data_IF_110810185285
#
_entry.id   IF_110810185285
#
_cell.length_a   1.000
_cell.length_b   1.000
_cell.length_c   1.000
_cell.angle_alpha   90.00
_cell.angle_beta   90.00
_cell.angle_gamma   90.00
#
_symmetry.space_group_name_H-M   'P 1'
#
loop_
_entity.id
_entity.type
_entity.pdbx_description
1 polymer ?
#
# COMPACT_ATOMS: atom_id res chain seq x y z
N UNK A 1 -16.10 -12.68 -20.43
CA UNK A 1 -14.98 -12.61 -19.97
C UNK A 1 -15.01 -11.86 -18.80
N UNK A 2 -13.93 -12.84 -17.66
CA UNK A 2 -13.51 -12.30 -16.37
C UNK A 2 -12.17 -11.91 -16.75
N UNK A 3 -11.74 -10.84 -15.84
CA UNK A 3 -10.56 -10.22 -16.06
C UNK A 3 -10.17 -9.87 -14.75
N UNK A 4 -9.16 -10.74 -14.63
CA UNK A 4 -8.54 -10.61 -12.87
C UNK A 4 -7.57 -9.58 -12.80
N UNK A 5 -7.50 -8.31 -12.10
CA UNK A 5 -6.64 -7.43 -11.45
C UNK A 5 -5.73 -7.84 -10.37
N UNK A 6 -4.75 -8.54 -9.70
CA UNK A 6 -4.00 -8.47 -8.90
C UNK A 6 -3.19 -7.41 -8.66
N UNK A 7 -3.10 -6.78 -7.27
CA UNK A 7 -2.19 -5.88 -6.71
C UNK A 7 -1.32 -6.56 -5.50
N UNK A 8 -0.12 -6.46 -5.69
CA UNK A 8 0.71 -6.58 -4.62
C UNK A 8 1.37 -5.24 -4.04
N UNK A 9 1.39 -5.32 -2.68
CA UNK A 9 1.28 -4.28 -1.53
C UNK A 9 2.82 -4.59 -1.27
N UNK A 10 3.97 -3.89 -1.48
CA UNK A 10 5.34 -3.95 -1.33
C UNK A 10 5.57 -2.80 0.24
N UNK A 11 5.94 -3.62 1.23
CA UNK A 11 6.05 -2.21 2.01
C UNK A 11 6.92 -2.93 3.51
N UNK A 12 7.99 -2.53 4.05
CA UNK A 12 8.36 -2.15 5.22
C UNK A 12 8.58 -1.14 6.03
N UNK A 13 8.26 -0.72 7.35
CA UNK A 13 8.59 0.47 7.99
C UNK A 13 10.38 1.10 8.49
N UNK A 14 10.09 2.14 8.51
CA UNK A 14 11.07 2.89 8.70
C UNK A 14 12.41 2.33 9.65
N UNK A 15 11.43 1.61 10.32
CA UNK A 15 12.36 0.89 11.74
C UNK A 15 12.36 -0.33 11.94
N UNK A 16 12.18 -0.75 10.46
CA UNK A 16 12.51 -2.46 10.08
C UNK A 16 13.84 -2.85 10.18
N UNK A 17 14.27 -4.01 11.31
CA UNK A 17 15.95 -3.89 11.11
C UNK A 17 16.46 -5.02 10.10
N UNK A 18 17.77 -4.74 9.80
CA UNK A 18 18.62 -5.36 8.73
C UNK A 18 18.44 -7.27 8.19
N UNK A 19 18.39 -7.75 9.41
CA UNK A 19 17.87 -8.53 9.69
C UNK A 19 16.68 -9.88 9.17
N UNK A 20 15.16 -8.86 9.33
CA UNK A 20 14.18 -8.72 9.31
C UNK A 20 13.94 -8.53 7.78
N UNK A 21 14.59 -7.46 7.57
CA UNK A 21 14.38 -7.16 6.12
C UNK A 21 15.07 -8.01 5.28
N UNK A 22 16.16 -8.30 5.39
CA UNK A 22 17.00 -10.24 4.83
C UNK A 22 15.94 -11.15 4.77
N UNK A 23 15.16 -11.48 5.92
CA UNK A 23 14.46 -12.90 5.83
C UNK A 23 12.91 -12.49 4.80
N UNK A 24 12.53 -11.15 5.03
CA UNK A 24 11.80 -11.00 4.26
C UNK A 24 11.88 -11.24 2.89
N UNK A 25 13.40 -10.38 2.35
CA UNK A 25 13.26 -10.65 0.74
C UNK A 25 13.74 -11.49 0.41
N UNK A 26 14.53 -12.60 1.04
CA UNK A 26 14.23 -14.37 0.79
C UNK A 26 13.43 -14.64 0.83
N UNK A 27 12.55 -14.84 1.87
CA UNK A 27 11.11 -15.78 1.81
C UNK A 27 10.11 -15.17 0.91
N UNK A 28 10.29 -14.11 0.41
CA UNK A 28 9.07 -13.42 -0.26
C UNK A 28 9.48 -12.67 -1.21
N UNK A 29 10.29 -11.34 -1.47
CA UNK A 29 10.15 -10.44 -2.63
C UNK A 29 11.07 -11.30 -3.49
N UNK A 30 12.06 -11.84 -3.42
CA UNK A 30 12.65 -12.26 -4.34
C UNK A 30 12.30 -13.29 -5.35
N UNK A 31 11.16 -14.59 -4.29
CA UNK A 31 10.20 -15.72 -5.07
C UNK A 31 9.37 -15.01 -5.52
N UNK A 32 8.61 -14.02 -5.37
CA UNK A 32 7.24 -13.41 -6.00
C UNK A 32 7.92 -13.02 -7.42
N UNK A 33 9.23 -11.83 -7.13
CA UNK A 33 9.56 -11.69 -8.63
C UNK A 33 9.69 -12.57 -9.35
N UNK A 34 10.53 -13.96 -9.22
CA UNK A 34 10.86 -15.09 -9.81
C UNK A 34 9.60 -15.92 -10.48
N UNK A 35 8.68 -16.02 -9.52
CA UNK A 35 7.48 -16.75 -10.16
C UNK A 35 6.95 -15.73 -11.05
N UNK A 36 6.70 -14.36 -11.57
CA UNK A 36 6.07 -13.07 -12.23
C UNK A 36 7.33 -13.04 -13.74
N UNK A 37 8.30 -13.69 -13.29
CA UNK A 37 9.32 -14.03 -14.70
C UNK A 37 9.68 -15.01 -14.69
N UNK A 38 8.63 -15.77 -14.33
CA UNK A 38 8.39 -17.64 -15.14
C UNK A 38 7.20 -17.58 -15.97
N UNK A 39 6.44 -16.43 -15.53
CA UNK A 39 5.36 -16.12 -16.62
C UNK A 39 5.57 -15.34 -16.87
N UNK A 40 5.26 -15.08 -18.18
CA UNK A 40 5.61 -13.86 -19.12
C UNK A 40 4.26 -13.42 -19.49
N UNK A 41 3.58 -14.10 -19.50
CA UNK A 41 1.93 -13.76 -19.29
C UNK A 41 1.00 -13.47 -18.37
N UNK A 42 1.83 -13.30 -17.00
CA UNK A 42 1.30 -13.00 -15.99
C UNK A 42 1.01 -11.24 -16.06
N UNK A 43 -0.04 -10.72 -15.14
CA UNK A 43 -0.29 -9.36 -15.43
C UNK A 43 -0.33 -8.80 -13.76
N UNK A 44 0.21 -7.84 -13.40
CA UNK A 44 -0.07 -6.98 -12.22
C UNK A 44 0.17 -5.37 -12.16
N UNK A 45 -0.41 -5.13 -11.16
CA UNK A 45 0.45 -3.96 -10.24
C UNK A 45 0.88 -3.86 -9.02
N UNK A 46 1.80 -3.13 -9.05
CA UNK A 46 2.52 -3.15 -8.08
C UNK A 46 2.60 -1.64 -7.28
N UNK A 47 2.28 -1.57 -5.61
CA UNK A 47 2.59 -0.99 -4.93
C UNK A 47 3.88 -1.15 -4.19
N UNK A 48 4.87 -0.33 -4.46
CA UNK A 48 6.14 -0.12 -3.33
C UNK A 48 6.37 0.81 -2.95
N UNK A 49 6.22 0.94 -1.44
CA UNK A 49 6.46 2.83 -0.92
C UNK A 49 8.02 3.03 -1.22
N UNK A 50 8.68 3.83 -1.19
CA UNK A 50 9.68 4.48 -1.11
C UNK A 50 10.61 4.08 -0.39
N UNK A 51 10.41 4.69 0.73
CA UNK A 51 10.78 3.19 1.94
C UNK A 51 11.64 2.46 1.82
N UNK A 52 10.98 1.16 1.60
CA UNK A 52 11.04 0.23 1.58
C UNK A 52 12.05 -0.06 0.04
N UNK A 53 11.76 0.92 -0.86
CA UNK A 53 12.88 1.20 -2.15
C UNK A 53 14.11 1.16 -1.74
N UNK A 54 13.92 2.52 -1.15
CA UNK A 54 15.51 2.72 -0.68
C UNK A 54 15.94 1.83 0.21
N UNK A 55 15.67 1.16 1.34
CA UNK A 55 15.91 0.30 2.13
C UNK A 55 16.54 -1.13 1.11
N UNK A 56 16.11 -1.41 0.42
CA UNK A 56 16.38 -2.91 -0.86
C UNK A 56 17.40 -2.17 -1.08
N UNK A 57 17.56 -0.51 -2.12
CA UNK A 57 19.00 -0.35 -3.02
C UNK A 57 20.05 -0.62 -1.84
N UNK A 58 19.98 0.00 -0.97
CA UNK A 58 20.81 0.34 0.32
C UNK A 58 21.54 -1.19 1.15
N UNK A 59 20.56 -1.76 1.65
CA UNK A 59 20.97 -3.24 2.47
C UNK A 59 21.15 -4.44 1.28
N UNK A 60 21.80 -3.84 -0.06
CA UNK A 60 22.11 -5.52 -1.01
C UNK A 60 21.34 -6.11 -1.74
N UNK A 61 20.17 -5.69 -1.65
CA UNK A 61 18.79 -6.27 -2.12
C UNK A 61 18.38 -5.77 -3.38
N UNK A 62 19.32 -4.91 -4.51
CA UNK A 62 18.98 -3.92 -5.37
C UNK A 62 18.57 -5.29 -6.79
N UNK A 63 19.09 -6.24 -6.45
CA UNK A 63 18.24 -7.60 -7.53
C UNK A 63 16.65 -7.50 -7.72
N UNK A 64 16.17 -7.55 -6.56
CA UNK A 64 14.68 -7.35 -6.27
C UNK A 64 14.32 -6.12 -7.59
N UNK A 65 14.55 -5.26 -7.06
CA UNK A 65 14.27 -3.53 -8.11
C UNK A 65 14.74 -3.99 -9.39
N UNK A 66 16.47 -4.55 -9.73
CA UNK A 66 16.41 -4.69 -11.27
C UNK A 66 15.14 -5.84 -11.67
N UNK A 67 14.49 -6.43 -10.76
CA UNK A 67 13.86 -7.54 -11.58
C UNK A 67 12.73 -6.62 -11.73
N UNK A 68 12.28 -6.09 -10.40
CA UNK A 68 10.73 -5.15 -10.93
C UNK A 68 10.64 -4.16 -11.64
N UNK A 69 11.73 -3.85 -12.23
CA UNK A 69 12.41 -2.71 -13.63
C UNK A 69 12.18 -3.77 -14.79
N UNK A 70 12.73 -5.17 -14.62
CA UNK A 70 12.66 -5.65 -16.10
C UNK A 70 11.10 -5.93 -16.14
N UNK A 71 10.33 -6.16 -15.28
CA UNK A 71 9.10 -6.83 -15.62
C UNK A 71 8.25 -5.94 -15.76
N UNK A 72 8.26 -4.28 -15.39
CA UNK A 72 7.73 -3.36 -15.96
C UNK A 72 7.92 -2.72 -17.24
N UNK A 73 9.24 -2.93 -17.63
CA UNK A 73 9.70 -2.73 -19.27
C UNK A 73 9.16 -3.86 -20.31
N UNK A 74 9.09 -4.97 -19.91
CA UNK A 74 8.00 -6.25 -20.66
C UNK A 74 6.82 -6.24 -20.51
N UNK A 75 5.94 -5.11 -19.51
CA UNK A 75 4.37 -5.12 -19.99
C UNK A 75 3.85 -5.74 -18.70
N UNK A 76 4.57 -6.27 -18.00
CA UNK A 76 3.93 -7.39 -16.98
C UNK A 76 3.43 -6.83 -15.85
N UNK A 77 4.21 -5.53 -15.21
CA UNK A 77 3.31 -5.39 -13.81
C UNK A 77 3.40 -3.53 -14.22
N UNK A 78 2.34 -2.94 -13.71
CA UNK A 78 2.41 -1.39 -13.90
C UNK A 78 2.94 -1.13 -12.25
N UNK A 79 3.80 0.41 -12.00
CA UNK A 79 3.17 0.58 -10.65
C UNK A 79 2.47 1.85 -10.02
N UNK A 80 1.83 1.62 -8.63
CA UNK A 80 1.22 2.94 -8.06
C UNK A 80 1.73 3.76 -7.25
N UNK A 81 1.38 5.13 -7.11
CA UNK A 81 2.05 5.99 -6.65
C UNK A 81 0.95 5.56 -4.97
N UNK A 82 1.55 6.16 -3.80
CA UNK A 82 1.44 5.86 -2.42
C UNK A 82 2.13 7.06 -1.25
N UNK A 83 2.04 7.16 0.01
CA UNK A 83 3.15 8.42 0.87
C UNK A 83 4.38 7.04 1.27
N UNK A 84 5.46 7.55 1.16
CA UNK A 84 6.89 7.27 1.15
C UNK A 84 6.92 6.18 2.44
N UNK A 85 6.46 7.45 2.71
CA UNK A 85 6.51 6.19 4.82
C UNK A 85 5.36 5.51 5.15
N UNK A 86 4.66 5.46 4.25
CA UNK A 86 3.25 4.70 4.33
C UNK A 86 2.54 5.31 5.77
N UNK A 87 2.46 6.26 5.87
CA UNK A 87 1.60 7.24 6.88
C UNK A 87 0.14 6.86 6.67
N UNK A 88 -0.67 7.38 7.56
CA UNK A 88 -2.44 7.46 7.27
C UNK A 88 -2.66 8.54 7.07
N UNK A 89 -3.04 8.82 5.74
CA UNK A 89 -3.04 10.36 5.07
C UNK A 89 -4.16 11.26 5.73
N UNK A 90 -5.33 10.10 5.59
CA UNK A 90 -6.22 10.87 6.24
C UNK A 90 -6.31 11.66 7.61
N UNK A 91 -5.40 11.14 8.18
CA UNK A 91 -4.92 11.84 9.47
C UNK A 91 -3.73 12.84 10.02
N UNK A 92 -3.04 12.99 8.51
CA UNK A 92 -2.33 13.73 8.55
C UNK A 92 -2.37 15.61 7.89
N UNK A 93 -2.30 16.14 8.33
CA UNK A 93 -2.51 17.65 7.11
C UNK A 93 -1.94 17.21 5.71
N UNK A 94 -2.88 17.94 4.90
CA UNK A 94 -3.01 17.88 3.77
C UNK A 94 -1.16 18.28 2.78
N UNK A 95 -0.53 19.33 3.37
CA UNK A 95 0.80 19.22 3.14
C UNK A 95 1.62 18.48 3.11
N UNK A 96 1.71 17.66 4.50
CA UNK A 96 2.48 16.47 4.94
C UNK A 96 1.84 15.34 3.60
N UNK A 97 0.54 15.39 3.30
CA UNK A 97 0.04 14.28 2.33
C UNK A 97 1.26 14.27 1.20
N UNK A 98 0.97 15.27 0.64
CA UNK A 98 1.62 15.80 -0.51
C UNK A 98 2.71 15.71 -0.54
N UNK A 99 3.23 15.66 0.95
CA UNK A 99 5.07 15.89 0.74
C UNK A 99 5.13 14.14 0.66
N UNK A 100 4.18 13.68 1.05
CA UNK A 100 4.60 12.19 1.24
C UNK A 100 4.53 11.56 -0.24
N UNK A 101 3.68 11.85 -0.54
CA UNK A 101 3.24 11.31 -2.17
C UNK A 101 4.48 12.20 -3.05
N UNK A 102 4.82 12.93 -2.89
CA UNK A 102 6.47 13.35 -3.67
C UNK A 102 7.33 12.71 -3.51
N UNK A 103 7.37 12.61 -2.25
CA UNK A 103 8.91 11.56 -1.84
C UNK A 103 8.91 10.33 -2.53
N UNK A 104 7.69 9.79 -2.13
CA UNK A 104 7.46 8.10 -2.94
C UNK A 104 8.09 8.59 -4.29
N UNK A 105 7.29 9.42 -4.71
CA UNK A 105 7.56 9.49 -6.17
C UNK A 105 8.99 9.38 -6.64
N UNK A 106 9.45 10.78 -6.02
CA UNK A 106 11.33 10.88 -6.33
C UNK A 106 11.83 9.84 -5.83
N UNK A 107 11.09 9.40 -4.84
CA UNK A 107 12.42 8.10 -4.13
C UNK A 107 12.14 6.46 -5.09
N UNK A 108 11.02 6.30 -5.93
CA UNK A 108 11.15 5.65 -6.59
C UNK A 108 11.59 5.64 -8.20
N UNK A 109 11.47 6.81 -8.32
CA UNK A 109 11.84 7.08 -9.76
C UNK A 109 13.43 7.34 -9.93
N UNK A 110 13.63 7.56 -8.61
CA UNK A 110 15.60 7.43 -8.51
C UNK A 110 16.27 5.72 -8.35
N UNK A 111 15.18 5.08 -8.09
CA UNK A 111 16.06 3.75 -7.80
C UNK A 111 15.20 2.64 -9.15
N UNK A 112 13.92 2.96 -9.89
CA UNK A 112 13.76 2.48 -11.20
C UNK A 112 13.61 2.66 -12.13
N UNK A 113 13.91 4.22 -11.55
CA UNK A 113 14.36 4.64 -13.28
C UNK A 113 12.36 5.05 -14.17
N UNK A 114 12.58 5.43 -15.42
CA UNK A 114 11.50 5.52 -16.59
C UNK A 114 10.50 4.77 -16.34
N UNK A 115 10.58 3.60 -15.68
CA UNK A 115 9.58 2.86 -15.85
C UNK A 115 8.66 2.90 -14.65
N UNK A 116 9.00 3.68 -13.43
CA UNK A 116 8.56 4.47 -12.56
C UNK A 116 7.39 5.84 -12.91
N UNK A 117 5.99 5.14 -13.65
CA UNK A 117 4.98 6.14 -13.82
C UNK A 117 3.86 5.93 -13.84
N UNK A 118 3.86 5.84 -12.46
CA UNK A 118 2.55 5.57 -11.68
C UNK A 118 0.75 6.46 -12.20
N UNK A 119 0.40 5.60 -12.70
CA UNK A 119 -1.31 6.23 -13.04
C UNK A 119 -2.32 6.18 -11.68
N UNK A 120 -2.18 5.20 -11.29
CA UNK A 120 -3.42 4.43 -9.84
C UNK A 120 -2.40 5.00 -8.17
N UNK A 121 -3.12 5.11 -7.51
CA UNK A 121 -2.58 5.26 -6.23
C UNK A 121 -2.84 4.53 -5.33
N UNK A 122 -2.31 3.77 -4.32
CA UNK A 122 -2.68 2.90 -3.28
C UNK A 122 -2.50 4.00 -1.91
N UNK A 123 -3.82 3.94 -1.36
CA UNK A 123 -3.59 4.63 -0.22
C UNK A 123 -3.22 3.68 1.17
N UNK A 124 -1.67 4.34 1.94
CA UNK A 124 -1.31 3.64 2.54
C UNK A 124 -2.29 2.87 3.56
N UNK A 125 -2.68 1.59 3.94
CA UNK A 125 -3.69 0.66 5.21
C UNK A 125 -4.66 0.63 4.05
N UNK A 126 -5.04 1.20 3.00
CA UNK A 126 -6.33 2.03 2.04
C UNK A 126 -7.27 2.81 2.80
N UNK A 127 -6.83 3.63 4.03
CA UNK A 127 -7.23 4.51 4.34
C UNK A 127 -7.68 5.45 3.62
N UNK A 128 -8.99 5.78 3.55
CA UNK A 128 -9.48 6.92 2.61
C UNK A 128 -10.07 7.91 3.45
N UNK A 129 -10.33 8.67 3.03
CA UNK A 129 -11.30 10.20 3.31
C UNK A 129 -11.67 10.97 2.28
N UNK A 130 -12.34 11.47 1.89
CA UNK A 130 -12.63 12.94 0.67
C UNK A 130 -11.53 13.78 0.46
N UNK A 131 -10.95 14.00 1.68
CA UNK A 131 -9.71 15.31 1.45
C UNK A 131 -8.33 15.02 1.08
N UNK A 132 -8.61 13.01 0.61
CA UNK A 132 -7.19 12.89 -0.12
C UNK A 132 -7.85 12.92 -1.80
N UNK A 133 -8.85 13.34 -2.01
CA UNK A 133 -8.81 13.47 -3.66
C UNK A 133 -7.80 14.18 -4.17
N UNK A 134 -7.96 15.43 -4.02
CA UNK A 134 -7.36 16.87 -4.26
C UNK A 134 -5.82 16.90 -4.72
N UNK A 135 -5.10 15.92 -3.57
CA UNK A 135 -4.01 15.65 -3.40
C UNK A 135 -3.28 14.91 -4.44
N UNK A 136 -4.59 13.79 -4.55
CA UNK A 136 -3.94 12.68 -5.28
C UNK A 136 -4.17 12.89 -6.67
N UNK A 137 -5.00 13.49 -6.98
CA UNK A 137 -5.83 14.19 -8.32
C UNK A 137 -4.34 15.47 -9.17
N UNK A 138 -3.92 16.12 -8.27
CA UNK A 138 -2.65 16.79 -8.45
C UNK A 138 -1.22 16.39 -8.56
N UNK A 139 -1.21 15.15 -7.82
CA UNK A 139 -0.23 14.46 -8.45
C UNK A 139 -0.39 13.33 -9.00
N UNK A 140 -1.25 13.64 -10.19
CA UNK A 140 -1.53 13.04 -11.78
C UNK A 140 -1.77 12.04 -11.44
N UNK A 141 -2.50 11.32 -10.48
CA UNK A 141 -3.21 10.21 -10.62
C UNK A 141 -3.96 10.03 -11.05
N UNK A 142 -4.79 8.96 -12.01
CA UNK A 142 -6.03 8.76 -12.64
C UNK A 142 -7.09 7.70 -11.78
N UNK A 143 -6.46 6.86 -10.84
CA UNK A 143 -7.32 6.44 -10.06
C UNK A 143 -6.87 6.21 -9.26
N UNK A 144 -7.74 5.23 -8.38
CA UNK A 144 -7.35 5.20 -6.51
C UNK A 144 -8.18 3.49 -6.75
N UNK A 145 -7.18 2.67 -5.49
CA UNK A 145 -7.99 1.75 -4.95
C UNK A 145 -8.31 1.76 -3.87
N UNK A 146 -9.85 1.35 -3.25
CA UNK A 146 -9.88 1.53 -1.88
C UNK A 146 -10.61 0.07 -1.65
N UNK A 147 -10.74 -0.27 -0.24
CA UNK A 147 -11.56 -1.56 0.34
C UNK A 147 -12.25 -1.79 0.11
N UNK A 148 -13.59 -3.18 -0.03
CA UNK A 148 -14.32 -2.98 -0.24
C UNK A 148 -15.48 -2.82 0.40
N UNK A 149 -15.64 -2.32 1.78
CA UNK A 149 -16.15 -1.77 2.10
C UNK A 149 -16.68 -0.67 2.28
N UNK A 150 -15.49 0.81 1.75
CA UNK A 150 -15.70 1.70 1.25
C UNK A 150 -17.04 1.93 0.43
N UNK A 151 -17.35 0.74 -0.65
CA UNK A 151 -18.15 1.14 -1.74
C UNK A 151 -19.68 1.10 -1.15
N UNK A 152 -20.50 2.30 -1.81
CA UNK A 152 -21.65 3.19 -1.58
C UNK A 152 -22.74 2.44 -2.08
N UNK A 153 -22.51 1.89 -2.80
CA UNK A 153 -23.03 1.31 -4.17
C UNK A 153 -23.44 0.06 -4.51
N UNK A 154 -24.10 -1.35 -5.09
CA UNK A 154 -24.21 -2.09 -5.77
C UNK A 154 -22.55 -2.73 -6.04
N UNK A 155 -22.09 -3.79 -5.66
CA UNK A 155 -20.80 -3.81 -5.86
C UNK A 155 -20.35 -4.18 -8.09
N UNK A 156 -19.54 -3.17 -8.22
CA UNK A 156 -19.37 -3.37 -9.65
C UNK A 156 -18.73 -4.20 -10.34
N UNK A 157 -18.70 -4.63 -10.86
CA UNK A 157 -18.25 -5.98 -11.76
C UNK A 157 -18.48 -5.49 -13.08
N UNK A 158 -18.55 -4.87 -13.63
CA UNK A 158 -18.98 -4.30 -15.37
C UNK A 158 -18.67 -2.93 -15.46
N UNK A 159 -18.23 -1.99 -14.72
CA UNK A 159 -18.14 -0.32 -14.64
C UNK A 159 -17.64 0.06 -13.32
N UNK A 160 -16.93 1.34 -13.90
CA UNK A 160 -15.74 1.82 -13.30
C UNK A 160 -16.29 3.10 -12.69
N UNK A 161 -16.33 2.91 -11.25
CA UNK A 161 -17.04 4.28 -10.83
C UNK A 161 -15.96 5.53 -10.74
N UNK A 162 -16.45 7.11 -10.20
CA UNK A 162 -15.60 7.98 -10.38
C UNK A 162 -16.36 9.40 -9.12
N UNK A 163 -14.95 8.98 -8.52
CA UNK A 163 -14.95 9.89 -7.41
C UNK A 163 -14.96 11.77 -7.93
N UNK A 164 -15.83 12.52 -7.42
CA UNK A 164 -15.92 13.86 -8.17
C UNK A 164 -14.81 15.08 -6.97
N UNK A 165 -14.07 15.42 -7.47
CA UNK A 165 -13.79 17.13 -7.08
C UNK A 165 -13.45 18.15 -7.30
N UNK A 166 -14.16 19.00 -7.39
CA UNK A 166 -14.42 20.13 -7.92
C UNK A 166 -15.18 19.81 -9.33
N UNK A 167 -14.08 19.80 -10.28
CA UNK A 167 -14.51 19.69 -11.84
C UNK A 167 -13.25 18.31 -12.60
N UNK A 168 -12.82 18.07 -11.14
CA UNK A 168 -11.66 17.12 -11.05
C UNK A 168 -12.56 15.59 -11.31
N UNK A 169 -11.86 14.72 -11.89
CA UNK A 169 -12.60 12.90 -11.46
C UNK A 169 -11.40 12.30 -11.66
N UNK A 170 -11.38 11.05 -10.27
CA UNK A 170 -10.62 9.59 -10.02
C UNK A 170 -11.63 8.86 -10.12
N UNK A 171 -10.86 7.93 -11.22
CA UNK A 171 -11.83 6.39 -11.11
C UNK A 171 -11.79 5.76 -9.88
N UNK A 172 -12.19 4.85 -9.15
CA UNK A 172 -12.29 4.31 -8.17
C UNK A 172 -12.54 2.77 -8.30
N UNK A 173 -11.49 2.06 -7.71
CA UNK A 173 -11.87 0.87 -7.78
C UNK A 173 -11.85 0.18 -6.55
N UNK A 174 -12.27 -1.16 -6.24
CA UNK A 174 -12.61 -1.71 -4.96
C UNK A 174 -12.49 -3.12 -4.72
N UNK A 175 -11.43 -3.20 -3.95
CA UNK A 175 -10.82 -4.08 -3.51
C UNK A 175 -12.05 -5.27 -3.13
N UNK A 176 -11.59 -6.81 -3.69
CA UNK A 176 -13.03 -7.43 -3.34
C UNK A 176 -11.87 -8.50 -1.68
N UNK A 177 -12.56 -7.76 -0.88
CA UNK A 177 -11.99 -8.44 0.49
C UNK A 177 -11.63 -9.52 0.98
N UNK A 178 -13.48 -10.25 0.92
CA UNK A 178 -13.94 -11.43 0.48
C UNK A 178 -12.80 -12.52 0.44
N UNK A 179 -12.54 -12.15 -0.97
CA UNK A 179 -11.38 -12.86 -2.14
C UNK A 179 -10.30 -12.91 -1.77
N UNK A 180 -9.50 -11.39 -1.51
CA UNK A 180 -8.25 -11.06 -0.89
C UNK A 180 -7.93 -11.84 0.48
N UNK A 181 -9.09 -11.50 0.98
CA UNK A 181 -8.64 -12.22 2.67
C UNK A 181 -8.77 -13.68 2.61
N UNK A 182 -9.66 -14.60 1.81
CA UNK A 182 -9.51 -16.01 1.36
C UNK A 182 -8.09 -16.13 1.43
N UNK A 183 -7.43 -16.02 0.13
CA UNK A 183 -5.63 -15.67 -0.11
C UNK A 183 -4.73 -15.60 0.53
N UNK A 184 -5.06 -14.33 1.38
CA UNK A 184 -4.18 -13.58 2.06
C UNK A 184 -4.28 -14.63 3.77
N UNK A 185 -5.36 -15.34 4.11
CA UNK A 185 -5.61 -15.99 5.14
C UNK A 185 -5.30 -17.65 4.83
N UNK A 186 -5.29 -18.25 3.14
CA UNK A 186 -5.22 -19.64 3.26
C UNK A 186 -6.27 -20.62 3.53
N UNK A 187 -7.47 -19.92 3.09
CA UNK A 187 -8.69 -20.30 2.76
C UNK A 187 -9.40 -20.83 1.75
N UNK A 188 -7.98 -20.40 0.59
CA UNK A 188 -8.68 -20.81 -0.80
C UNK A 188 -7.09 -21.41 -1.06
N UNK A 189 -7.17 -22.48 -2.29
CA UNK A 189 -6.44 -22.56 -3.26
C UNK A 189 -6.15 -21.91 -4.70
N UNK A 190 -4.96 -21.94 -5.29
CA UNK A 190 -4.82 -21.58 -6.37
C UNK A 190 -6.33 -21.93 -7.68
N UNK A 191 -6.88 -23.59 -8.10
CA UNK A 191 -7.60 -24.41 -7.95
C UNK A 191 -9.23 -24.00 -7.78
N UNK A 192 -9.61 -23.31 -6.06
CA UNK A 192 -10.47 -22.89 -5.51
C UNK A 192 -10.53 -21.77 -5.86
N UNK A 193 -9.51 -20.84 -6.54
CA UNK A 193 -9.63 -19.28 -6.81
C UNK A 193 -9.99 -19.31 -8.29
N UNK A 194 -9.57 -20.09 -8.94
CA UNK A 194 -9.70 -19.88 -10.57
C UNK A 194 -11.15 -20.36 -10.78
N UNK A 195 -11.84 -21.55 -9.70
CA UNK A 195 -13.41 -22.02 -9.74
C UNK A 195 -14.18 -20.65 -9.08
N UNK A 196 -13.44 -20.22 -8.17
CA UNK A 196 -14.34 -19.18 -7.58
C UNK A 196 -14.88 -17.97 -8.85
N UNK A 197 -13.61 -17.77 -9.19
CA UNK A 197 -14.10 -16.39 -10.87
C UNK A 197 -14.92 -17.29 -11.71
N UNK A 198 -14.67 -18.03 -12.03
CA UNK A 198 -15.66 -18.71 -12.91
C UNK A 198 -17.13 -18.92 -12.33
N UNK A 199 -17.37 -19.13 -11.36
CA UNK A 199 -19.04 -19.11 -10.35
C UNK A 199 -19.57 -17.32 -10.50
N UNK A 200 -18.90 -16.40 -10.46
CA UNK A 200 -19.10 -15.00 -10.29
C UNK A 200 -19.40 -14.76 -12.01
N UNK A 201 -19.32 -15.19 -13.24
CA UNK A 201 -19.66 -15.01 -14.49
C UNK A 201 -20.59 -15.82 -14.52
N UNK A 202 -21.86 -14.74 -15.57
CA UNK A 202 -22.96 -15.13 -15.78
C UNK A 202 -23.11 -16.11 -17.14
N UNK A 203 -21.69 -15.55 -17.94
CA UNK A 203 -21.71 -15.95 -19.05
C UNK A 203 -22.37 -14.91 -20.58
N UNK A 204 -22.65 -13.62 -19.81
CA UNK A 204 -23.12 -13.00 -20.78
C UNK A 204 -22.16 -11.80 -21.04
N UNK A 205 -22.05 -10.99 -19.63
CA UNK A 205 -21.44 -9.75 -19.54
C UNK A 205 -19.72 -9.62 -19.31
N UNK A 206 -19.22 -9.30 -19.85
CA UNK A 206 -17.58 -8.78 -18.97
C UNK A 206 -17.36 -8.43 -17.70
N UNK A 207 -16.60 -9.08 -16.82
CA UNK A 207 -16.80 -8.65 -15.60
C UNK A 207 -15.18 -8.27 -15.20
N UNK A 208 -14.87 -7.72 -14.34
CA UNK A 208 -13.28 -7.72 -13.36
C UNK A 208 -13.34 -8.11 -11.93
N UNK A 209 -12.66 -8.20 -11.81
CA UNK A 209 -12.37 -8.92 -9.84
C UNK A 209 -10.92 -7.70 -9.74
N UNK A 210 -10.84 -7.29 -8.80
CA UNK A 210 -9.76 -6.71 -8.29
C UNK A 210 -9.13 -7.16 -6.70
N UNK A 211 -8.16 -8.31 -6.64
CA UNK A 211 -7.34 -8.48 -5.21
C UNK A 211 -6.15 -7.27 -5.04
N UNK A 212 -6.35 -7.41 -4.02
CA UNK A 212 -5.21 -6.69 -3.22
C UNK A 212 -5.02 -7.45 -2.36
N UNK A 213 -3.43 -7.37 -2.26
CA UNK A 213 -2.52 -8.37 -0.74
C UNK A 213 -0.92 -7.94 -0.62
N UNK A 214 -1.00 -7.99 0.75
CA UNK A 214 0.82 -7.76 1.12
C UNK A 214 1.20 -9.07 0.32
N UNK A 215 2.41 -8.37 -0.57
CA UNK A 215 3.87 -9.15 -1.12
C UNK A 215 4.01 -10.28 -0.31
N UNK A 216 4.78 -9.63 1.32
CA UNK A 216 4.86 -11.08 1.96
C UNK A 216 3.91 -11.79 2.57
N UNK A 217 2.96 -11.70 1.98
CA UNK A 217 1.98 -13.24 1.94
C UNK A 217 2.23 -14.66 1.24
N UNK A 218 2.98 -14.19 0.46
CA UNK A 218 3.38 -15.01 -0.61
C UNK A 218 5.35 -15.22 -0.33
N UNK A 219 5.19 -15.84 0.91
CA UNK A 219 6.14 -16.89 1.14
C UNK A 219 6.49 -16.23 2.46
N UNK A 220 6.59 -15.21 3.09
CA UNK A 220 6.63 -15.06 4.44
C UNK A 220 5.70 -15.51 5.54
N UNK A 221 4.83 -14.40 5.15
CA UNK A 221 3.46 -15.17 5.69
C UNK A 221 2.90 -16.31 5.59
N UNK A 222 2.58 -17.01 4.55
CA UNK A 222 3.02 -18.11 3.83
C UNK A 222 3.94 -18.89 3.29
N UNK A 223 4.61 -20.00 3.98
CA UNK A 223 5.33 -20.40 2.99
C UNK A 223 5.08 -21.23 2.04
N UNK A 224 6.10 -20.83 1.19
CA UNK A 224 5.93 -21.36 -0.45
C UNK A 224 4.55 -20.88 -1.04
N UNK A 225 3.92 -19.54 -0.64
CA UNK A 225 2.27 -19.46 -0.94
C UNK A 225 2.75 -18.42 -2.15
N UNK A 226 3.64 -18.45 -2.88
CA UNK A 226 4.03 -18.19 -4.40
C UNK A 226 4.02 -19.08 -5.12
N UNK A 227 4.28 -20.29 -5.17
CA UNK A 227 4.45 -21.98 -5.95
C UNK A 227 3.27 -22.50 -5.47
N UNK A 228 2.82 -22.53 -4.15
CA UNK A 228 1.55 -23.08 -3.69
C UNK A 228 0.08 -22.76 -4.25
N UNK A 229 0.21 -21.28 -4.87
CA UNK A 229 -0.63 -20.38 -4.93
C UNK A 229 -1.15 -19.81 -6.18
N UNK A 230 0.25 -19.27 -6.30
CA UNK A 230 0.16 -17.71 -7.66
C UNK A 230 0.96 -18.95 -9.09
N UNK A 231 1.90 -20.02 -8.82
CA UNK A 231 2.59 -20.60 -9.85
C UNK A 231 1.30 -21.81 -10.25
N UNK A 232 0.32 -22.14 -9.48
CA UNK A 232 -0.68 -23.24 -10.25
C UNK A 232 -1.88 -22.01 -11.20
N UNK A 233 -2.21 -21.19 -10.23
CA UNK A 233 -3.04 -20.12 -11.15
C UNK A 233 -2.35 -19.40 -12.18
N UNK A 234 -1.03 -19.18 -12.66
CA UNK A 234 -0.80 -18.60 -13.51
C UNK A 234 -0.12 -19.60 -14.71
N UNK A 235 -0.19 -20.80 -14.83
CA UNK A 235 0.11 -22.49 -15.09
C UNK A 235 -1.81 -22.21 -15.98
N UNK A 236 -2.72 -21.94 -14.87
CA UNK A 236 -4.10 -22.42 -15.76
C UNK A 236 -4.37 -21.28 -17.00
N UNK A 237 -4.05 -20.69 -16.36
CA UNK A 237 -3.71 -18.93 -17.32
C UNK A 237 -3.15 -18.92 -18.19
N UNK A 238 -2.59 -19.66 -18.59
CA UNK A 238 -1.12 -19.61 -19.63
C UNK A 238 -1.95 -19.84 -21.26
N UNK A 239 -1.65 -18.63 -22.14
CA UNK A 239 -2.22 -19.16 -23.05
C UNK A 239 -1.68 -20.21 -24.23
N UNK A 240 -2.54 -21.03 -24.86
CA UNK A 240 -2.06 -21.98 -25.51
C UNK A 240 -1.40 -21.63 -26.48
N UNK A 241 -0.73 -20.33 -27.16
CA UNK A 241 0.08 -20.39 -28.17
C UNK A 241 1.60 -19.79 -27.90
N UNK A 242 2.14 -20.88 -26.49
CA UNK A 242 3.14 -21.22 -26.04
C UNK A 242 3.52 -22.19 -25.76
N UNK A 243 2.30 -22.91 -25.37
CA UNK A 243 2.35 -24.36 -25.60
C UNK A 243 3.35 -25.14 -26.77
N UNK A 244 2.98 -24.65 -27.90
CA UNK A 244 2.83 -25.23 -28.70
C UNK A 244 4.52 -25.11 -29.28
N UNK A 245 5.54 -24.53 -28.44
CA UNK A 245 6.95 -24.52 -29.21
C UNK A 245 7.72 -25.74 -28.44
N UNK A 246 7.05 -26.44 -27.99
CA UNK A 246 7.59 -27.62 -27.11
C UNK A 246 7.47 -29.03 -27.73
N UNK A 247 6.17 -28.68 -28.93
CA UNK A 247 6.23 -30.24 -29.73
C UNK A 247 5.72 -30.23 -30.67
N UNK A 248 7.18 -30.22 -31.69
CA UNK A 248 6.96 -31.71 -32.74
C UNK A 248 8.10 -32.54 -32.66
N UNK A 249 7.13 -33.69 -32.00
CA UNK A 249 7.52 -35.17 -32.26
C UNK A 249 5.42 -35.60 -32.35
N UNK A 250 5.76 -36.61 -33.26
CA UNK A 250 4.64 -37.59 -33.83
C UNK A 250 4.08 -38.31 -32.57
N UNK A 251 2.74 -37.97 -31.98
CA UNK A 251 2.41 -39.00 -31.17
C UNK A 251 0.83 -39.67 -31.36
N UNK A 252 1.04 -40.87 -30.42
CA UNK A 252 -0.26 -41.95 -31.42
C UNK A 252 -1.71 -41.54 -31.01
N UNK A 253 -2.88 -41.85 -31.89
CA UNK A 253 -4.10 -41.66 -32.16
C UNK A 253 -5.28 -41.27 -30.32
N UNK A 254 -4.66 -42.73 -29.77
CA UNK A 254 -4.90 -42.54 -27.97
C UNK A 254 -4.98 -40.85 -27.73
N UNK A 255 -4.25 -39.99 -27.89
CA UNK A 255 -3.79 -38.46 -27.61
C UNK A 255 -4.88 -38.00 -27.99
N UNK A 256 -5.07 -37.50 -29.12
CA UNK A 256 -6.09 -36.97 -30.09
C UNK A 256 -7.81 -37.05 -29.17
N UNK A 257 -8.15 -37.80 -28.40
CA UNK A 257 -8.87 -37.83 -27.64
C UNK A 257 -8.80 -37.57 -26.61
N UNK A 258 -8.07 -37.35 -26.13
CA UNK A 258 -7.25 -36.47 -24.68
C UNK A 258 -7.28 -34.72 -24.90
N UNK A 259 -6.84 -34.60 -26.64
CA UNK A 259 -6.70 -33.39 -26.80
C UNK A 259 -8.21 -32.23 -27.43
N UNK A 260 -8.86 -33.30 -27.37
CA UNK A 260 -10.85 -32.87 -27.37
C UNK A 260 -11.26 -32.62 -26.35
N UNK A 261 -10.74 -33.31 -25.55
CA UNK A 261 -11.46 -33.31 -23.64
C UNK A 261 -10.73 -32.22 -23.10
N UNK A 262 -9.41 -31.47 -23.45
CA UNK A 262 -8.47 -30.30 -23.26
C UNK A 262 -8.77 -29.57 -23.71
N UNK A 263 -8.91 -29.31 -25.12
CA UNK A 263 -9.56 -28.33 -26.25
C UNK A 263 -11.11 -27.98 -25.17
N UNK A 264 -11.86 -28.86 -24.66
CA UNK A 264 -12.75 -27.91 -24.55
C UNK A 264 -13.37 -27.24 -22.62
N UNK A 265 -11.95 -28.25 -22.17
CA UNK A 265 -11.48 -27.66 -20.90
C UNK A 265 -10.47 -25.90 -21.14
N UNK A 266 -9.77 -25.99 -21.98
CA UNK A 266 -9.29 -24.53 -22.55
C UNK A 266 -10.17 -23.75 -23.04
N UNK A 267 -11.39 -23.78 -23.32
CA UNK A 267 -12.37 -22.96 -23.75
C UNK A 267 -13.05 -22.31 -22.37
N UNK A 268 -13.01 -23.33 -21.48
CA UNK A 268 -13.37 -22.51 -20.28
C UNK A 268 -12.55 -21.66 -19.58
N UNK A 269 -11.23 -22.26 -19.43
CA UNK A 269 -10.19 -21.13 -18.86
C UNK A 269 -9.48 -20.21 -19.45
N UNK A 270 -10.42 -19.96 -20.67
CA UNK A 270 -9.78 -18.86 -21.88
C UNK A 270 -11.01 -17.57 -21.43
N UNK A 271 -11.96 -17.95 -20.40
CA UNK A 271 -12.81 -17.38 -19.72
C UNK A 271 -12.19 -15.94 -19.11
N UNK A 272 -11.04 -16.41 -18.34
CA UNK A 272 -9.99 -15.26 -17.20
C UNK A 272 -8.83 -14.77 -17.97
N UNK A 273 -9.20 -13.57 -17.85
CA UNK A 273 -7.71 -12.78 -18.38
C UNK A 273 -7.09 -11.92 -17.40
N UNK A 274 -5.97 -11.89 -16.85
CA UNK A 274 -5.26 -11.43 -15.57
C UNK A 274 -4.69 -10.01 -16.82
N UNK A 275 -5.01 -8.81 -16.19
CA UNK A 275 -4.57 -7.48 -16.35
C UNK A 275 -4.22 -6.62 -14.98
N UNK A 276 -3.51 -5.71 -15.73
CA UNK A 276 -3.09 -4.48 -14.50
C UNK A 276 -4.50 -3.68 -14.83
N UNK A 277 -4.15 -3.01 -13.53
CA UNK A 277 -5.53 -2.35 -13.23
C UNK A 277 -5.73 -0.94 -14.04
N UNK A 278 -4.82 -0.25 -14.72
CA UNK A 278 -4.92 0.75 -15.77
C UNK A 278 -5.62 0.13 -16.94
N UNK A 279 -5.35 -1.47 -17.23
CA UNK A 279 -6.01 -1.69 -18.72
C UNK A 279 -7.87 -2.30 -18.23
N UNK A 280 -7.82 -1.76 -17.08
CA UNK A 280 -9.15 -1.99 -16.74
C UNK A 280 -9.84 -0.70 -17.21
N UNK A 281 -9.24 0.46 -17.14
CA UNK A 281 -9.69 1.87 -17.12
C UNK A 281 -10.31 1.70 -18.86
N UNK A 282 -9.37 0.92 -19.62
CA UNK A 282 -9.28 1.00 -21.32
C UNK A 282 -10.36 -0.29 -21.58
N UNK A 283 -11.21 -1.07 -20.41
CA UNK A 283 -11.77 -2.44 -21.20
C UNK A 283 -13.51 -1.56 -20.81
N UNK A 284 -13.33 -1.14 -19.29
CA UNK A 284 -14.35 -0.96 -18.92
C UNK A 284 -15.14 0.50 -18.60
N UNK A 285 -16.42 0.61 -18.98
CA UNK A 285 -16.93 1.56 -19.08
C UNK A 285 -16.72 2.66 -17.66
N UNK A 286 -16.68 3.94 -17.92
CA UNK A 286 -16.99 4.55 -17.21
C UNK A 286 -18.55 4.73 -16.16
N UNK A 287 -18.55 4.76 -14.66
CA UNK A 287 -19.93 4.98 -13.99
C UNK A 287 -20.41 5.99 -13.59
N UNK A 288 -21.56 5.88 -12.71
CA UNK A 288 -21.80 6.82 -11.85
C UNK A 288 -20.82 7.69 -11.12
N UNK A 289 -20.92 9.20 -10.69
CA UNK A 289 -20.11 9.58 -9.58
C UNK A 289 -20.56 9.37 -8.29
N UNK A 290 -19.83 8.72 -7.86
CA UNK A 290 -19.85 8.11 -5.90
C UNK A 290 -19.13 8.84 -5.38
N UNK A 291 -19.90 9.12 -4.19
CA UNK A 291 -18.92 9.06 -3.00
C UNK A 291 -18.65 8.01 -2.19
N UNK A 292 -16.97 7.40 -1.96
CA UNK A 292 -17.11 6.22 -1.17
C UNK A 292 -16.85 6.51 0.66
N UNK A 293 -17.02 5.56 1.15
CA UNK A 293 -17.21 5.89 2.78
C UNK A 293 -16.02 5.98 3.31
N UNK A 294 -15.67 6.72 4.48
CA UNK A 294 -14.16 6.67 4.73
C UNK A 294 -14.37 5.32 5.65
N UNK A 295 -12.55 4.46 5.72
CA UNK A 295 -12.38 3.75 5.96
C UNK A 295 -10.95 3.04 5.58
N UNK A 296 -10.54 2.02 6.03
CA UNK A 296 -9.69 1.44 6.07
C UNK A 296 -9.48 -0.20 5.35
N UNK A 297 -8.73 -0.89 5.45
CA UNK A 297 -8.91 -2.34 4.75
C UNK A 297 -8.94 -3.52 5.80
N UNK A 298 -9.09 -2.73 7.23
CA UNK A 298 -9.29 -3.17 8.74
C UNK A 298 -10.79 -2.71 9.26
N UNK A 299 -11.46 -1.88 8.62
CA UNK A 299 -12.55 -1.19 8.98
C UNK A 299 -13.60 -2.38 8.84
N UNK A 300 -14.41 -2.49 9.96
CA UNK A 300 -15.73 -3.63 9.67
C UNK A 300 -17.10 -2.62 9.13
N UNK A 301 -18.20 -3.10 9.13
CA UNK A 301 -18.99 -2.04 9.00
C UNK A 301 -19.89 -2.19 10.30
N UNK A 302 -19.55 -2.27 11.52
CA UNK A 302 -19.74 -1.76 12.79
C UNK A 302 -18.98 -0.62 13.15
N UNK A 303 -17.78 -0.73 13.02
CA UNK A 303 -16.56 0.34 12.82
C UNK A 303 -17.09 1.40 12.26
N UNK A 304 -18.31 1.21 10.70
CA UNK A 304 -18.64 2.60 9.95
C UNK A 304 -19.79 2.90 10.83
N UNK A 305 -20.70 2.31 11.04
CA UNK A 305 -21.90 2.66 12.07
C UNK A 305 -21.25 3.23 13.70
N UNK A 306 -20.41 3.44 13.60
CA UNK A 306 -19.68 4.10 15.27
C UNK A 306 -18.81 5.22 14.42
N UNK A 307 -18.25 5.31 12.99
CA UNK A 307 -17.47 6.42 12.70
C UNK A 307 -16.06 6.52 13.24
N UNK A 308 -15.93 5.07 13.72
CA UNK A 308 -14.71 4.71 14.03
C UNK A 308 -13.72 4.43 12.80
N UNK A 309 -13.35 5.06 11.60
CA UNK A 309 -13.14 4.31 10.16
C UNK A 309 -11.65 4.23 10.27
N UNK A 310 -11.08 4.35 11.46
CA UNK A 310 -9.40 3.43 11.10
C UNK A 310 -8.94 3.31 12.71
N UNK A 311 -9.79 1.74 12.92
CA UNK A 311 -9.58 1.44 14.31
C UNK A 311 -8.32 0.69 15.16
N UNK A 312 -7.80 0.67 13.96
CA UNK A 312 -6.33 0.05 14.04
C UNK A 312 -5.06 1.29 14.34
N UNK A 313 -5.32 2.35 13.22
CA UNK A 313 -4.94 3.40 14.03
C UNK A 313 -5.01 4.70 14.24
N UNK A 314 -6.10 4.76 14.79
CA UNK A 314 -7.11 6.02 15.83
C UNK A 314 -8.55 5.50 16.21
N UNK A 315 -8.19 4.52 17.15
CA UNK A 315 -8.90 4.08 17.83
C UNK A 315 -9.90 5.47 18.65
N UNK A 316 -11.18 5.22 19.21
CA UNK A 316 -11.57 6.42 19.88
C UNK A 316 -11.52 5.74 21.57
N UNK A 317 -11.51 4.51 21.30
CA UNK A 317 -11.70 3.95 23.02
C UNK A 317 -9.59 3.44 23.31
N UNK A 318 -9.01 3.62 22.25
CA UNK A 318 -7.43 3.30 22.43
C UNK A 318 -7.16 4.87 23.28
N UNK A 319 -6.75 5.05 24.16
CA UNK A 319 -5.81 6.18 25.22
C UNK A 319 -4.52 6.46 24.54
N UNK A 320 -4.33 5.04 24.16
CA UNK A 320 -2.30 5.02 23.49
C UNK A 320 -2.57 6.19 22.16
N UNK A 321 -3.64 5.63 21.32
CA UNK A 321 -3.85 6.11 20.17
C UNK A 321 -3.90 7.37 20.08
N UNK A 322 -4.48 8.15 21.14
CA UNK A 322 -4.93 9.66 21.02
C UNK A 322 -3.81 10.37 21.79
N UNK A 323 -3.14 10.01 22.48
CA UNK A 323 -1.68 10.52 22.74
C UNK A 323 -0.51 10.36 21.97
N UNK A 324 -0.30 8.93 21.47
CA UNK A 324 0.36 9.28 20.23
C UNK A 324 -0.47 10.42 19.00
N UNK A 325 -1.40 10.29 18.61
CA UNK A 325 -1.69 11.74 17.65
C UNK A 325 -1.52 12.95 18.53
N UNK A 326 -2.00 13.14 19.34
CA UNK A 326 -1.50 14.09 20.09
C UNK A 326 -0.35 15.04 20.38
N UNK A 327 0.92 13.67 20.68
CA UNK A 327 2.23 13.90 20.49
C UNK A 327 2.85 14.24 19.19
N UNK A 328 2.22 13.64 18.37
CA UNK A 328 2.43 13.83 17.06
C UNK A 328 2.29 15.13 16.57
N UNK A 329 0.84 15.16 16.48
CA UNK A 329 0.21 16.61 16.36
C UNK A 329 1.55 17.93 16.53
N UNK A 330 1.54 18.07 18.09
CA UNK A 330 2.94 18.81 18.61
C UNK A 330 3.75 19.01 17.79
N UNK A 331 4.65 17.96 17.75
CA UNK A 331 5.75 17.65 16.67
C UNK A 331 5.40 18.19 15.38
N UNK A 332 4.55 17.86 14.30
CA UNK A 332 4.46 18.64 13.10
C UNK A 332 4.45 20.00 13.32
N UNK A 333 3.51 20.00 14.24
CA UNK A 333 3.84 21.78 15.00
C UNK A 333 4.94 22.86 15.04
N UNK A 334 5.64 22.03 15.76
CA UNK A 334 7.06 22.46 16.70
C UNK A 334 7.99 22.53 15.01
N UNK A 335 7.84 21.36 14.17
CA UNK A 335 8.37 20.75 12.97
C UNK A 335 8.07 22.08 11.73
N UNK A 336 7.29 22.34 11.69
CA UNK A 336 6.64 23.92 10.64
C UNK A 336 7.35 24.67 11.25
N UNK A 337 7.06 25.09 12.53
CA UNK A 337 7.19 26.11 13.04
C UNK A 337 9.13 26.74 13.07
N UNK A 338 9.93 25.43 13.30
CA UNK A 338 10.94 25.94 12.77
C UNK A 338 11.58 25.79 11.60
N UNK A 339 11.13 25.06 10.59
CA UNK A 339 11.38 25.65 8.91
C UNK A 339 10.97 26.93 8.71
N UNK A 340 9.87 27.77 9.16
CA UNK A 340 9.17 28.74 8.89
C UNK A 340 10.04 29.99 9.77
N UNK A 341 10.77 29.61 10.64
CA UNK A 341 11.30 30.43 11.61
C UNK A 341 13.17 30.30 10.78
N UNK A 342 13.67 29.70 10.29
CA UNK A 342 14.88 29.19 10.26
C UNK A 342 15.88 30.46 9.60
N UNK A 343 16.68 31.21 10.17
CA UNK A 343 17.01 32.28 9.45
C UNK A 343 18.67 32.65 9.24
N UNK A 344 19.15 31.30 10.07
CA UNK A 344 21.02 31.20 10.36
C UNK A 344 21.39 29.74 9.87
N UNK A 345 22.35 29.72 9.88
CA UNK A 345 22.93 28.17 9.84
C UNK A 345 22.98 27.43 10.81
N UNK A 346 22.62 27.98 12.09
CA UNK A 346 22.55 26.37 13.07
C UNK A 346 20.88 26.06 13.29
N UNK A 347 20.11 27.58 12.81
CA UNK A 347 18.58 27.10 12.80
C UNK A 347 17.86 26.75 11.68
N UNK A 348 18.88 26.42 10.70
CA UNK A 348 18.72 26.02 9.62
C UNK A 348 18.71 24.70 9.65
N UNK A 349 20.55 24.46 9.60
CA UNK A 349 20.65 22.55 10.61
C UNK A 349 19.62 22.13 11.25
N UNK A 350 19.31 22.69 12.30
CA UNK A 350 18.18 22.14 12.92
C UNK A 350 16.92 21.57 12.69
N UNK A 351 16.34 22.61 11.79
CA UNK A 351 15.33 22.13 10.74
C UNK A 351 15.32 21.60 10.04
N UNK A 352 16.09 21.43 9.11
CA UNK A 352 16.67 20.53 8.42
C UNK A 352 16.44 18.82 8.76
N UNK A 353 17.17 18.81 10.38
CA UNK A 353 17.20 17.52 10.77
C UNK A 353 15.78 17.39 11.60
N UNK A 354 15.26 18.50 11.99
CA UNK A 354 13.58 17.83 12.48
C UNK A 354 12.71 17.43 11.21
N UNK A 355 13.29 18.20 9.97
CA UNK A 355 12.25 18.18 8.79
C UNK A 355 12.36 16.82 8.25
N UNK A 356 13.58 16.24 7.83
CA UNK A 356 14.14 14.83 7.97
C UNK A 356 13.74 13.74 8.63
N UNK A 357 13.22 13.94 10.10
CA UNK A 357 13.25 13.19 11.13
C UNK A 357 11.65 12.90 11.03
N UNK A 358 10.93 13.55 11.15
CA UNK A 358 9.44 14.04 11.16
C UNK A 358 8.88 13.13 9.94
N UNK A 359 9.73 12.70 8.49
CA UNK A 359 8.90 12.06 7.69
C UNK A 359 9.08 11.08 8.13
N UNK A 360 10.01 10.07 8.61
CA UNK A 360 9.64 8.74 8.79
C UNK A 360 9.03 8.55 9.56
N UNK A 361 8.97 9.85 10.89
CA UNK A 361 7.46 9.68 12.57
C UNK A 361 6.70 9.50 11.86
N UNK A 362 5.65 9.60 10.59
CA UNK A 362 4.58 9.56 10.44
C UNK A 362 4.30 8.43 9.93
N UNK A 363 4.78 7.45 10.11
CA UNK A 363 4.35 5.88 9.34
C UNK A 363 3.47 5.21 10.15
N UNK A 364 2.42 4.56 9.43
CA UNK A 364 1.18 4.06 10.10
C UNK A 364 1.54 3.23 11.24
N UNK A 365 2.57 1.92 11.18
CA UNK A 365 2.94 0.98 12.09
C UNK A 365 3.18 0.99 13.61
N UNK A 366 3.64 2.55 13.79
CA UNK A 366 3.63 2.42 15.29
C UNK A 366 2.13 2.49 16.10
N UNK A 367 1.18 3.03 15.27
CA UNK A 367 -0.13 3.13 16.09
C UNK A 367 -0.39 1.68 15.48
N UNK A 368 -0.26 0.97 14.84
CA UNK A 368 -0.93 -0.57 14.74
C UNK A 368 -0.47 -1.13 15.67
N UNK A 369 1.00 -1.18 15.87
CA UNK A 369 1.56 -1.95 16.94
C UNK A 369 1.17 -1.49 18.27
N UNK A 370 0.55 -0.59 18.75
CA UNK A 370 -0.39 0.06 19.76
C UNK A 370 -2.10 -0.63 19.45
N UNK A 371 -2.51 -0.93 18.89
CA UNK A 371 -3.70 -1.21 18.85
C UNK A 371 -4.21 -2.49 19.71
N UNK A 372 -3.71 -3.13 20.05
CA UNK A 372 -3.70 -4.09 21.53
C UNK A 372 -4.85 -5.14 20.37
N UNK A 373 -5.29 -5.08 19.67
CA UNK A 373 -5.95 -6.05 19.17
C UNK A 373 -6.03 -5.74 17.53
N UNK A 374 -5.45 -6.63 16.40
CA UNK A 374 -4.65 -7.90 16.51
C UNK A 374 -3.22 -7.58 17.02
N UNK A 375 -2.13 -6.47 17.35
CA UNK A 375 -1.10 -6.49 17.49
C UNK A 375 -0.67 -6.11 18.82
N UNK A 376 0.34 -6.09 19.59
CA UNK A 376 0.64 -5.41 20.44
C UNK A 376 2.61 -5.58 20.57
N UNK A 377 2.82 -5.06 20.47
CA UNK A 377 4.23 -4.63 20.76
C UNK A 377 4.86 -3.39 21.03
N UNK A 378 5.61 -3.29 22.27
CA UNK A 378 5.82 -2.19 22.60
C UNK A 378 7.45 -1.64 22.07
N UNK A 379 8.31 -2.39 21.79
CA UNK A 379 9.21 -2.15 21.30
C UNK A 379 9.05 -1.31 20.22
N UNK A 380 8.41 -1.61 18.92
CA UNK A 380 7.75 -1.21 17.93
C UNK A 380 7.02 0.00 18.20
N UNK A 381 6.45 0.62 19.09
CA UNK A 381 5.64 1.57 19.63
C UNK A 381 6.41 2.39 19.65
N UNK A 382 7.66 2.33 20.89
CA UNK A 382 8.55 3.25 21.33
C UNK A 382 9.35 3.51 19.96
N UNK A 383 9.92 2.81 18.97
CA UNK A 383 10.47 3.23 17.59
C UNK A 383 10.02 4.57 17.17
N UNK A 384 8.52 4.43 16.79
CA UNK A 384 8.22 5.50 16.59
C UNK A 384 8.05 6.88 16.87
N UNK A 385 7.82 6.53 18.70
CA UNK A 385 7.56 7.82 19.50
C UNK A 385 9.17 8.38 19.36
N UNK A 386 10.34 7.45 19.57
CA UNK A 386 11.52 8.08 19.22
C UNK A 386 11.91 9.26 17.96
N UNK A 387 11.09 8.61 16.77
CA UNK A 387 11.18 9.05 15.74
C UNK A 387 10.80 11.21 15.88
N UNK A 388 9.39 10.86 16.38
CA UNK A 388 8.76 11.97 16.93
C UNK A 388 9.43 12.87 17.70
N UNK A 389 10.00 12.15 18.93
CA UNK A 389 10.40 13.12 19.73
C UNK A 389 12.24 13.48 19.39
N UNK A 390 12.44 13.33 18.11
CA UNK A 390 14.00 13.63 17.72
C UNK A 390 13.60 14.43 17.19
N UNK A 391 12.78 14.64 15.72
CA UNK A 391 11.61 15.70 14.93
C UNK A 391 11.55 16.58 16.11
N UNK A 392 10.80 16.41 17.02
CA UNK A 392 10.15 17.58 18.15
C UNK A 392 11.79 18.32 18.26
N UNK A 393 12.66 17.55 19.25
CA UNK A 393 13.83 18.17 19.76
C UNK A 393 14.44 19.09 19.18
N UNK A 394 14.71 18.31 17.55
CA UNK A 394 15.52 18.99 17.01
C UNK A 394 14.67 20.63 16.15
N UNK A 395 13.47 20.16 15.75
CA UNK A 395 12.42 21.88 15.74
C UNK A 395 12.39 22.30 17.05
N UNK A 396 12.38 22.31 18.41
CA UNK A 396 12.88 23.20 19.05
C UNK A 396 14.13 23.91 19.25
N UNK A 397 15.07 23.29 19.38
CA UNK A 397 16.20 23.28 19.15
C UNK A 397 16.40 25.03 17.73
N UNK A 398 16.31 24.38 17.09
CA UNK A 398 15.92 25.62 15.78
C UNK A 398 15.24 26.29 15.95
N UNK A 399 14.38 26.28 16.33
CA UNK A 399 13.56 28.01 16.94
C UNK A 399 14.67 28.33 18.30
N UNK A 400 14.96 27.83 18.79
CA UNK A 400 15.66 28.20 19.96
C UNK A 400 16.87 28.89 19.83
N UNK A 401 17.34 28.74 18.33
CA UNK A 401 18.57 29.26 17.85
C UNK A 401 18.63 30.15 16.89
N UNK A 402 17.17 30.55 16.50
CA UNK A 402 17.04 31.70 15.30
C UNK A 402 16.77 32.98 16.12
N UNK A 403 16.70 34.21 15.01
CA UNK A 403 16.34 35.48 15.67
C UNK A 403 14.99 35.55 15.99
N UNK A 404 14.23 34.60 16.34
CA UNK A 404 12.91 35.06 16.33
C UNK A 404 12.22 35.54 18.31
N UNK A 405 11.55 35.91 18.54
CA UNK A 405 11.45 36.83 19.62
C UNK A 405 11.06 35.87 20.38
N UNK A 406 11.61 36.43 21.85
CA UNK A 406 11.65 35.52 23.12
C UNK A 406 10.37 35.10 23.68
N UNK A 407 8.91 35.78 22.98
CA UNK A 407 7.58 35.00 23.37
C UNK A 407 7.40 33.68 22.78
N UNK A 408 7.82 33.97 21.19
CA UNK A 408 8.11 32.59 20.46
C UNK A 408 8.45 31.62 20.70
N UNK A 409 9.70 31.93 21.08
CA UNK A 409 10.64 30.88 21.58
C UNK A 409 10.31 30.28 23.25
N UNK A 410 9.60 30.94 23.84
CA UNK A 410 8.91 30.24 25.23
C UNK A 410 7.23 29.59 25.10
N UNK A 411 7.51 30.06 24.26
CA UNK A 411 5.63 28.99 23.55
C UNK A 411 5.74 27.94 23.08
N UNK A 412 6.91 27.84 22.30
CA UNK A 412 7.19 26.78 21.57
C UNK A 412 7.99 25.77 22.62
N UNK A 413 8.76 26.26 23.72
CA UNK A 413 9.30 25.52 25.07
C UNK A 413 7.78 25.01 25.66
N UNK A 414 7.08 25.48 25.79
CA UNK A 414 5.74 25.03 26.89
C UNK A 414 5.12 24.05 25.57
N UNK A 415 4.90 24.09 24.46
CA UNK A 415 4.57 22.67 23.43
C UNK A 415 5.28 21.51 23.68
N UNK A 416 6.78 21.86 23.93
CA UNK A 416 8.04 20.39 24.16
C UNK A 416 7.48 20.20 25.07
N UNK A 417 7.21 20.59 26.66
CA UNK A 417 7.37 20.49 28.02
C UNK A 417 5.93 19.61 27.57
N UNK A 418 4.92 20.39 27.01
CA UNK A 418 3.65 19.26 26.63
C UNK A 418 3.88 18.11 26.51
N UNK A 419 4.85 18.10 25.27
CA UNK A 419 4.54 16.61 24.37
C UNK A 419 5.63 15.44 25.44
N UNK A 420 6.25 16.85 25.94
CA UNK A 420 7.16 15.21 26.90
C UNK A 420 6.92 14.68 27.83
N UNK A 421 5.28 15.61 28.82
CA UNK A 421 4.31 14.67 28.89
C UNK A 421 4.01 13.88 28.79
N UNK A 422 3.14 14.10 27.55
CA UNK A 422 2.52 12.90 26.97
C UNK A 422 3.47 11.42 26.51
N UNK A 423 4.54 12.04 26.14
CA UNK A 423 5.74 10.36 26.15
C UNK A 423 5.74 10.00 27.07
N UNK A 424 5.73 10.75 28.13
CA UNK A 424 5.90 9.99 29.89
C UNK A 424 4.65 9.31 30.33
N UNK A 425 3.48 9.90 29.56
CA UNK A 425 2.15 9.11 29.83
C UNK A 425 2.17 8.22 28.59
N UNK A 426 2.28 7.72 27.65
CA UNK A 426 2.52 6.30 26.52
C UNK A 426 3.39 6.16 27.07
N UNK A 427 4.09 6.32 27.44
CA UNK A 427 5.49 5.13 28.57
C UNK A 427 4.83 4.51 29.20
N UNK A 428 4.63 4.91 30.31
CA UNK A 428 3.61 4.32 31.52
C UNK A 428 2.74 3.59 31.15
N UNK A 429 1.70 3.88 30.44
CA UNK A 429 0.46 3.30 29.65
C UNK A 429 0.50 1.87 29.36
N UNK A 430 1.76 2.00 28.06
CA UNK A 430 2.84 1.11 27.65
C UNK A 430 3.25 -0.23 28.68
N UNK A 431 3.70 -0.14 29.68
CA UNK A 431 3.87 -1.20 30.84
C UNK A 431 2.95 -1.83 31.68
N UNK A 432 1.68 -0.94 31.58
CA UNK A 432 0.45 -1.28 32.52
C UNK A 432 -0.80 -2.03 31.97
N UNK A 433 -0.64 -2.79 30.36
CA UNK A 433 -1.48 -3.32 30.08
C UNK A 433 -0.30 -4.21 29.69
#
# INVERSE_FOLDING_TARGET
MIYWAPLFHFYQPPTQTASMLMKISNEAYRPLVDVFSEFPHSRATVNINGVLTEMLGQCGYSDVLTKLRKLAEDGQIEFTGSGKYHPVLPLIPAEEAERQIKLNYQTNRNFLGDVYVPKGFFPPEMCYSHDMVDPIIESRHEWIILSGIACPVAWPMDVIHEISCEENKLAVFFRDDVLSNKISFRDIDGAGFIEHLKRLYNGEDDIYVVTAMDAETFGHHIQHWDKLFLSPVFETLEPMANQDKTMHEQKPLAEQHRRLFEFEKDKEDRQIKIVTMSELLEIFPRGNRIEPRPSSWSTSADDIKMQNYYPLWKDKNNPIHQMQWEHLSITMDVTHKAVELADNDASSQFANIARATLDPALHSCQFWWASKKPMWNINMVYLGLNLQRSALLNGYKAISTSGSKPEVKKEYYYKVVAARHIFDQITDNLYMD
#
